data_IF_409685469649
#
_entry.id   IF_409685469649
#
_cell.length_a   1.000
_cell.length_b   1.000
_cell.length_c   1.000
_cell.angle_alpha   90.00
_cell.angle_beta   90.00
_cell.angle_gamma   90.00
#
_symmetry.space_group_name_H-M   'P 1'
#
loop_
_entity.id
_entity.type
_entity.pdbx_description
1 polymer ?
#
# COMPACT_ATOMS: atom_id res chain seq x y z
N UNK A 1 11.97 -4.87 -16.76
CA UNK A 1 12.95 -4.28 -17.36
C UNK A 1 14.10 -4.47 -16.54
N UNK A 2 14.34 -3.97 -15.16
CA UNK A 2 15.55 -3.70 -14.70
C UNK A 2 15.92 -5.10 -14.01
N UNK A 3 14.81 -5.72 -13.11
CA UNK A 3 14.75 -7.03 -12.39
C UNK A 3 14.86 -8.10 -13.37
N UNK A 4 14.55 -7.79 -15.19
CA UNK A 4 15.14 -9.49 -16.18
C UNK A 4 16.63 -8.87 -16.18
N UNK A 5 17.07 -7.79 -16.26
CA UNK A 5 18.32 -7.50 -16.19
C UNK A 5 19.35 -8.60 -15.06
N UNK A 6 18.90 -8.11 -14.14
CA UNK A 6 19.62 -8.36 -13.47
C UNK A 6 19.52 -10.16 -13.09
N UNK A 7 18.85 -10.75 -13.68
CA UNK A 7 18.46 -12.16 -13.90
C UNK A 7 19.93 -13.13 -14.66
N UNK A 8 20.04 -11.72 -16.01
CA UNK A 8 21.27 -11.92 -16.81
C UNK A 8 22.29 -11.21 -16.47
N UNK A 9 22.80 -11.01 -15.11
CA UNK A 9 23.84 -9.84 -14.77
C UNK A 9 24.94 -11.14 -15.23
N UNK A 10 25.28 -12.30 -14.89
CA UNK A 10 26.20 -13.21 -15.39
C UNK A 10 26.36 -13.46 -16.52
N UNK A 11 25.60 -13.97 -17.35
CA UNK A 11 25.41 -13.58 -19.07
C UNK A 11 26.17 -12.88 -19.53
N UNK A 12 25.69 -11.34 -19.02
CA UNK A 12 26.26 -9.98 -19.52
C UNK A 12 27.23 -9.72 -19.41
N UNK A 13 27.81 -10.51 -17.98
CA UNK A 13 29.14 -9.80 -17.45
C UNK A 13 30.10 -10.98 -18.70
N UNK A 14 29.90 -11.98 -18.85
CA UNK A 14 30.80 -12.98 -19.90
C UNK A 14 30.74 -12.69 -20.93
N UNK A 15 29.50 -11.99 -21.65
CA UNK A 15 29.35 -11.37 -22.91
C UNK A 15 30.40 -10.20 -23.24
N UNK A 16 30.69 -9.43 -22.08
CA UNK A 16 31.06 -8.05 -22.34
C UNK A 16 32.44 -8.51 -22.27
N UNK A 17 33.09 -9.56 -21.24
CA UNK A 17 34.31 -9.94 -20.98
C UNK A 17 34.76 -10.43 -22.67
N UNK A 18 34.23 -11.20 -23.37
CA UNK A 18 34.95 -11.40 -24.72
C UNK A 18 34.12 -10.40 -26.08
N UNK A 19 34.13 -8.99 -25.82
CA UNK A 19 33.40 -7.94 -26.55
C UNK A 19 34.28 -6.85 -26.22
N UNK A 20 34.59 -5.95 -27.38
CA UNK A 20 35.00 -4.72 -27.22
C UNK A 20 33.89 -3.80 -26.40
N UNK A 21 32.92 -3.85 -25.59
CA UNK A 21 32.05 -3.09 -24.87
C UNK A 21 32.27 -2.88 -23.81
N UNK A 22 32.09 -1.95 -23.11
CA UNK A 22 32.15 -1.36 -21.51
C UNK A 22 30.61 -2.06 -20.89
N UNK A 23 30.64 -2.81 -19.83
CA UNK A 23 29.67 -3.01 -19.17
C UNK A 23 29.37 -2.80 -18.08
N UNK A 24 28.24 -2.30 -17.36
CA UNK A 24 27.99 -1.77 -16.43
C UNK A 24 29.31 -2.44 -15.12
N UNK A 25 29.68 -1.18 -14.09
CA UNK A 25 30.44 -1.07 -13.11
C UNK A 25 30.02 -2.37 -11.56
N UNK A 26 30.73 -2.63 -10.91
CA UNK A 26 30.24 -3.35 -9.79
C UNK A 26 29.00 -2.64 -8.95
N UNK A 27 29.22 -1.32 -8.80
CA UNK A 27 28.62 -0.03 -8.22
C UNK A 27 26.99 0.14 -8.94
N UNK A 28 27.20 0.03 -10.18
CA UNK A 28 25.84 0.23 -11.17
C UNK A 28 24.73 -1.25 -10.89
N UNK A 29 25.53 -2.26 -10.92
CA UNK A 29 25.05 -3.16 -10.49
C UNK A 29 24.28 -3.41 -9.02
N UNK A 30 25.41 -3.35 -8.24
CA UNK A 30 24.72 -3.15 -6.49
C UNK A 30 23.45 -2.08 -6.81
N UNK A 31 23.74 -0.69 -7.43
CA UNK A 31 22.37 0.45 -7.36
C UNK A 31 21.43 -0.11 -7.95
N UNK A 32 21.32 -1.34 -9.03
CA UNK A 32 19.94 -1.85 -9.72
C UNK A 32 19.61 -2.71 -8.92
N UNK A 33 20.54 -3.81 -7.90
CA UNK A 33 19.83 -4.91 -7.37
C UNK A 33 19.26 -3.26 -6.16
N UNK A 34 19.78 -2.77 -5.41
CA UNK A 34 18.80 -2.12 -4.50
C UNK A 34 17.37 -1.54 -4.89
N UNK A 35 17.81 -0.98 -5.98
CA UNK A 35 16.85 -0.43 -7.00
C UNK A 35 15.40 -1.32 -6.34
N UNK A 36 15.54 -2.95 -7.34
CA UNK A 36 14.91 -3.93 -8.21
C UNK A 36 14.11 -3.87 -6.18
N UNK A 37 14.80 -4.09 -5.08
CA UNK A 37 14.39 -4.65 -3.73
C UNK A 37 13.79 -3.33 -3.28
N UNK A 38 14.12 -2.20 -3.38
CA UNK A 38 13.19 -0.99 -3.36
C UNK A 38 11.96 -0.69 -4.28
N UNK A 39 11.68 -1.32 -5.26
CA UNK A 39 10.63 -1.19 -5.96
C UNK A 39 9.65 -2.50 -5.72
N UNK A 40 10.30 -3.24 -5.06
CA UNK A 40 9.34 -4.53 -5.14
C UNK A 40 8.17 -4.72 -4.41
N UNK A 41 8.31 -3.85 -3.26
CA UNK A 41 6.67 -3.70 -2.77
C UNK A 41 5.63 -2.98 -3.16
N UNK A 42 5.94 -1.79 -3.92
CA UNK A 42 5.18 -1.40 -4.69
C UNK A 42 4.92 -1.67 -6.03
N UNK A 43 5.38 -2.87 -6.38
CA UNK A 43 5.23 -3.67 -7.93
C UNK A 43 4.05 -4.71 -7.29
N UNK A 44 4.27 -5.46 -6.13
CA UNK A 44 3.73 -6.23 -5.64
C UNK A 44 1.91 -5.50 -4.96
N UNK A 45 1.77 -4.04 -4.55
CA UNK A 45 0.39 -3.44 -4.39
C UNK A 45 0.13 -3.18 -5.62
N UNK A 46 0.77 -3.09 -6.76
CA UNK A 46 0.76 -2.32 -8.07
C UNK A 46 -0.17 -3.94 -8.59
N UNK A 47 0.30 -5.30 -8.82
CA UNK A 47 -0.04 -6.17 -8.81
C UNK A 47 -1.63 -6.98 -8.13
N UNK A 48 -1.65 -6.53 -6.82
CA UNK A 48 -2.77 -6.86 -5.89
C UNK A 48 -3.87 -5.92 -6.50
N UNK A 49 -3.81 -4.94 -6.50
CA UNK A 49 -4.71 -4.06 -7.13
C UNK A 49 -5.59 -3.92 -8.79
N UNK A 50 -4.61 -4.38 -9.21
CA UNK A 50 -4.61 -4.97 -10.69
C UNK A 50 -4.96 -6.31 -10.78
N UNK A 51 -5.30 -6.81 -9.61
CA UNK A 51 -5.96 -8.48 -9.95
C UNK A 51 -7.80 -7.97 -9.47
N UNK A 52 -7.83 -8.21 -10.79
CA UNK A 52 -9.87 -8.38 -11.45
C UNK A 52 -10.47 -9.77 -10.91
N UNK A 53 -9.81 -10.69 -10.55
CA UNK A 53 -10.28 -12.22 -10.36
C UNK A 53 -10.25 -12.31 -8.96
N UNK A 54 -9.86 -11.55 -7.69
CA UNK A 54 -9.91 -11.32 -6.61
C UNK A 54 -10.15 -10.13 -5.90
N UNK A 55 -11.35 -9.85 -4.92
CA UNK A 55 -11.72 -8.70 -4.38
C UNK A 55 -9.89 -8.00 -3.61
N UNK A 56 -10.24 -7.06 -4.01
CA UNK A 56 -8.48 -6.42 -3.22
C UNK A 56 -8.47 -5.03 -2.48
N UNK A 57 -10.27 -4.55 -2.44
CA UNK A 57 -10.47 -3.19 -1.94
C UNK A 57 -10.24 -3.72 -0.52
N UNK A 58 -10.38 -4.65 0.33
CA UNK A 58 -10.71 -4.93 1.42
C UNK A 58 -8.95 -4.50 2.24
N UNK A 59 -7.88 -4.92 1.44
CA UNK A 59 -6.47 -5.03 1.75
C UNK A 59 -5.94 -3.17 1.31
N UNK A 60 -6.77 -2.47 1.50
CA UNK A 60 -6.08 -1.08 0.50
C UNK A 60 -5.39 -0.40 1.88
N UNK A 61 -5.68 -0.12 2.98
CA UNK A 61 -4.82 0.52 4.15
C UNK A 61 -4.28 -0.66 4.24
N UNK A 62 -3.68 -1.64 4.63
CA UNK A 62 -2.80 -2.76 4.40
C UNK A 62 -1.44 -2.44 3.69
N UNK A 63 -1.95 -2.30 2.10
CA UNK A 63 -0.74 -2.24 1.29
C UNK A 63 -0.46 -0.67 1.06
N UNK A 64 -1.17 0.02 1.76
CA UNK A 64 -1.06 1.47 1.62
C UNK A 64 -0.13 2.04 3.00
N UNK A 65 -0.04 1.25 4.41
CA UNK A 65 0.99 1.53 5.31
C UNK A 65 2.33 0.79 4.79
N UNK A 66 1.97 -0.42 4.41
CA UNK A 66 3.41 -1.50 3.67
C UNK A 66 4.27 -0.71 2.73
N UNK A 67 3.99 0.05 1.95
CA UNK A 67 3.91 1.70 0.88
C UNK A 67 4.83 2.47 2.45
N UNK A 68 4.23 3.35 2.95
CA UNK A 68 4.40 4.15 4.02
C UNK A 68 6.01 3.58 4.78
N UNK A 69 5.83 2.63 5.68
CA UNK A 69 6.45 1.81 5.87
C UNK A 69 8.14 1.59 5.53
N UNK A 70 8.13 0.99 4.03
CA UNK A 70 8.98 1.09 3.40
C UNK A 70 9.60 2.87 2.94
N UNK A 71 8.79 3.49 2.79
CA UNK A 71 9.35 5.01 2.22
C UNK A 71 9.69 5.55 3.56
N UNK A 72 10.12 5.04 4.98
CA UNK A 72 9.98 5.84 6.12
C UNK A 72 10.99 5.09 6.53
N UNK A 73 11.42 4.10 5.84
CA UNK A 73 12.71 3.08 6.58
C UNK A 73 14.38 3.91 6.82
N UNK A 74 14.57 4.02 8.09
CA UNK A 74 15.72 4.25 8.09
C UNK A 74 16.97 3.60 7.01
N UNK A 75 16.85 2.79 7.49
CA UNK A 75 18.00 1.79 6.34
C UNK A 75 18.59 2.93 4.98
N UNK A 76 17.13 3.03 4.26
CA UNK A 76 17.74 4.09 3.17
C UNK A 76 19.01 4.98 3.66
N UNK A 77 19.62 5.72 4.56
CA UNK A 77 20.16 6.48 4.81
C UNK A 77 21.50 5.93 4.68
N UNK A 78 21.73 4.66 4.34
CA UNK A 78 23.46 4.12 3.82
C UNK A 78 23.35 4.06 2.56
N UNK A 79 22.30 4.36 1.55
CA UNK A 79 22.63 4.53 0.24
C UNK A 79 21.69 6.00 -0.42
N UNK A 80 22.44 6.28 -0.99
CA UNK A 80 22.15 7.97 -1.49
C UNK A 80 21.04 7.68 -2.65
N UNK A 81 20.98 6.44 -3.41
CA UNK A 81 20.28 6.19 -4.70
C UNK A 81 18.70 5.86 -3.42
N UNK A 82 18.75 5.12 -2.78
CA UNK A 82 17.32 4.64 -2.17
C UNK A 82 16.93 5.99 -1.39
N UNK A 83 18.20 6.49 -0.59
CA UNK A 83 17.46 8.08 0.04
C UNK A 83 16.83 8.74 -1.00
N UNK A 84 17.48 9.29 -2.01
CA UNK A 84 16.80 9.87 -3.13
C UNK A 84 15.31 9.46 -3.65
N UNK A 85 15.48 8.19 -4.14
CA UNK A 85 14.40 7.04 -4.49
C UNK A 85 13.37 7.19 -3.28
N UNK A 86 13.12 7.00 -2.07
CA UNK A 86 12.37 6.95 -0.95
C UNK A 86 11.89 8.69 -0.64
N UNK A 87 13.09 9.48 -0.75
CA UNK A 87 12.54 10.84 -0.82
C UNK A 87 11.21 11.15 -1.83
N UNK A 88 11.80 10.84 -3.58
CA UNK A 88 10.56 11.28 -4.41
C UNK A 88 9.50 10.64 -4.41
N UNK A 89 9.51 9.37 -3.90
CA UNK A 89 8.21 8.61 -3.74
C UNK A 89 7.56 8.99 -2.85
N UNK A 90 7.83 9.42 -1.61
CA UNK A 90 7.69 10.35 -0.66
C UNK A 90 6.58 11.26 -0.73
N UNK A 91 6.79 12.23 -1.53
CA UNK A 91 6.39 13.52 -2.02
C UNK A 91 5.02 12.80 -3.23
N UNK A 92 5.09 12.03 -4.09
CA UNK A 92 4.04 11.33 -4.60
C UNK A 92 3.00 10.44 -3.50
N UNK A 93 3.70 10.03 -2.69
CA UNK A 93 2.50 9.19 -1.72
C UNK A 93 2.07 10.32 -0.42
N UNK A 94 2.63 11.43 -0.55
CA UNK A 94 2.04 12.46 0.60
C UNK A 94 1.20 12.69 0.11
N UNK A 95 1.04 13.39 -1.22
CA UNK A 95 0.03 13.82 -2.32
C UNK A 95 -1.45 13.09 -2.22
N UNK A 96 -1.26 11.94 -2.38
CA UNK A 96 -2.32 10.86 -2.82
C UNK A 96 -2.74 10.41 -1.54
N UNK A 97 -2.02 10.54 -0.06
CA UNK A 97 -2.62 10.00 1.06
C UNK A 97 -2.55 11.35 1.98
N UNK A 98 -3.16 12.39 1.27
CA UNK A 98 -3.73 13.71 2.20
C UNK A 98 -4.94 13.35 2.03
N UNK A 99 -5.44 12.69 1.57
CA UNK A 99 -7.14 12.49 1.45
C UNK A 99 -7.29 10.64 0.82
N UNK A 100 -7.02 9.77 2.07
CA UNK A 100 -7.30 8.58 1.59
C UNK A 100 -8.81 8.32 0.86
N UNK A 101 -8.23 7.43 0.34
CA UNK A 101 -10.22 6.79 -0.55
C UNK A 101 -10.82 6.56 0.33
N UNK A 102 -12.39 7.14 0.44
CA UNK A 102 -13.11 7.10 1.60
C UNK A 102 -13.91 5.30 1.96
N UNK A 103 -14.30 4.88 -0.19
CA UNK A 103 -15.30 3.82 -0.14
C UNK A 103 -13.85 2.92 -0.08
N UNK A 104 -12.51 2.71 -0.57
CA UNK A 104 -11.70 1.71 0.05
C UNK A 104 -11.52 1.89 1.44
N UNK A 105 -11.01 2.69 1.98
CA UNK A 105 -11.06 2.68 3.85
C UNK A 105 -12.17 1.79 4.08
N UNK A 106 -13.59 2.13 3.86
CA UNK A 106 -14.77 1.26 4.43
C UNK A 106 -14.55 -0.38 4.14
N UNK A 107 -14.20 -0.40 2.46
CA UNK A 107 -13.93 -1.66 2.05
C UNK A 107 -12.91 -2.48 2.91
N UNK A 108 -11.90 -1.78 3.43
CA UNK A 108 -11.05 -2.15 4.91
C UNK A 108 -11.85 -2.63 5.83
N UNK A 109 -12.69 -1.73 6.66
CA UNK A 109 -13.22 -1.89 7.88
C UNK A 109 -14.20 -3.14 7.74
N UNK A 110 -14.72 -3.54 6.22
CA UNK A 110 -15.96 -4.05 6.47
C UNK A 110 -14.98 -5.72 6.67
N UNK A 111 -14.05 -5.39 6.11
CA UNK A 111 -12.98 -6.99 6.58
C UNK A 111 -13.18 -7.28 7.95
N UNK A 112 -13.27 -8.43 8.41
CA UNK A 112 -13.52 -8.75 9.96
C UNK A 112 -11.88 -8.56 10.70
N UNK A 113 -10.79 -8.36 9.71
CA UNK A 113 -9.34 -8.53 9.89
C UNK A 113 -9.26 -7.62 10.46
N UNK A 114 -9.53 -6.06 10.34
CA UNK A 114 -9.20 -5.04 10.33
C UNK A 114 -10.34 -4.26 10.66
N UNK A 115 -9.83 -3.55 12.17
CA UNK A 115 -11.08 -3.25 12.98
C UNK A 115 -10.45 -1.86 13.07
N UNK A 116 -11.58 -0.62 13.00
CA UNK A 116 -11.37 0.38 13.38
C UNK A 116 -10.15 1.04 14.07
N UNK A 117 -9.71 0.28 14.96
CA UNK A 117 -8.29 0.37 16.10
C UNK A 117 -7.42 0.34 15.06
N UNK A 118 -7.27 -0.44 14.28
CA UNK A 118 -5.87 -0.21 12.88
C UNK A 118 -5.92 0.90 11.87
N UNK A 119 -7.05 1.66 11.63
CA UNK A 119 -7.19 2.01 11.09
C UNK A 119 -6.52 3.77 11.61
N UNK A 120 -7.20 3.83 13.07
CA UNK A 120 -7.23 4.76 13.94
C UNK A 120 -5.69 4.75 14.52
N UNK A 121 -4.86 3.61 14.24
CA UNK A 121 -3.27 3.51 14.31
C UNK A 121 -2.67 4.28 13.61
N UNK A 122 -3.37 3.56 11.95
CA UNK A 122 -2.70 4.02 11.00
C UNK A 122 -2.54 5.61 11.04
N UNK A 123 -3.86 6.60 11.30
CA UNK A 123 -4.22 7.61 11.00
C UNK A 123 -3.42 8.57 12.32
N UNK A 124 -3.03 7.92 13.28
CA UNK A 124 -2.41 8.67 14.25
C UNK A 124 -0.84 8.58 13.90
N UNK A 125 -0.41 7.69 13.48
CA UNK A 125 0.91 7.67 12.92
C UNK A 125 1.15 8.14 11.54
N UNK A 126 0.01 8.34 10.86
CA UNK A 126 0.32 9.50 9.39
C UNK A 126 0.04 11.03 9.48
N UNK A 127 -0.79 11.06 10.58
CA UNK A 127 -1.11 12.59 11.28
C UNK A 127 -0.42 13.13 11.87
N UNK A 128 0.33 12.22 12.79
CA UNK A 128 0.34 12.90 14.56
C UNK A 128 -1.05 12.56 15.54
N UNK A 129 -1.03 12.59 16.31
CA UNK A 129 -1.94 12.42 17.88
C UNK A 129 -2.79 13.18 17.85
N UNK A 130 -2.91 14.56 17.12
CA UNK A 130 -3.82 15.57 16.87
C UNK A 130 -4.58 15.50 16.30
N UNK A 131 -5.85 16.75 16.56
CA UNK A 131 -7.04 17.01 15.80
C UNK A 131 -7.08 15.87 14.48
N UNK A 132 -6.37 16.35 13.58
CA UNK A 132 -6.64 15.98 12.46
C UNK A 132 -6.72 14.52 12.33
N UNK A 133 -6.10 13.63 12.97
CA UNK A 133 -6.45 12.22 12.88
C UNK A 133 -7.38 11.41 13.45
N UNK A 134 -7.88 12.33 14.50
CA UNK A 134 -8.88 12.31 15.46
C UNK A 134 -10.35 12.34 14.35
N UNK A 135 -10.33 13.65 13.72
CA UNK A 135 -11.07 14.15 12.65
C UNK A 135 -11.48 12.98 11.86
N UNK A 136 -10.76 12.55 11.26
CA UNK A 136 -10.17 11.69 9.79
C UNK A 136 -11.24 10.19 10.24
N UNK A 137 -10.55 9.76 12.04
CA UNK A 137 -11.09 8.56 12.17
C UNK A 137 -12.78 8.66 12.48
N UNK A 138 -12.93 9.81 13.26
CA UNK A 138 -14.67 9.78 13.11
C UNK A 138 -15.35 10.49 11.79
N UNK A 139 -15.03 10.69 10.98
CA UNK A 139 -15.09 10.87 9.47
C UNK A 139 -15.81 9.34 9.04
N UNK A 140 -14.88 8.40 9.32
CA UNK A 140 -15.46 7.22 8.76
C UNK A 140 -15.59 6.45 9.63
N UNK A 141 -15.96 6.87 10.92
CA UNK A 141 -17.01 5.87 11.88
C UNK A 141 -18.53 6.29 11.45
N UNK A 142 -18.36 7.34 11.20
CA UNK A 142 -20.02 8.50 11.01
C UNK A 142 -20.61 7.72 9.78
N UNK A 143 -19.53 7.76 8.57
CA UNK A 143 -20.02 6.73 7.15
C UNK A 143 -20.65 5.43 7.51
N UNK A 144 -19.55 4.63 8.79
CA UNK A 144 -20.24 3.42 8.86
C UNK A 144 -21.33 3.34 9.78
N UNK A 145 -21.54 4.23 10.63
CA UNK A 145 -22.86 4.32 10.86
C UNK A 145 -24.19 4.83 10.10
N UNK A 146 -23.57 5.51 8.82
CA UNK A 146 -25.33 5.53 8.10
C UNK A 146 -25.36 4.77 7.07
N UNK A 147 -23.65 3.82 7.01
CA UNK A 147 -24.30 2.58 6.10
C UNK A 147 -25.16 1.49 6.67
N UNK A 148 -25.07 1.37 7.90
CA UNK A 148 -25.47 0.53 8.99
C UNK A 148 -26.98 0.83 9.12
N UNK A 149 -27.13 1.68 8.67
CA UNK A 149 -28.83 2.20 9.19
C UNK A 149 -29.27 2.04 7.85
N UNK A 150 -28.64 2.66 6.67
CA UNK A 150 -29.18 1.95 5.74
C UNK A 150 -30.27 0.26 4.89
N UNK A 151 -28.56 -0.27 5.44
CA UNK A 151 -28.67 -1.61 5.22
C UNK A 151 -29.68 -2.12 6.17
N UNK A 152 -30.04 -1.42 7.96
CA UNK A 152 -31.16 -2.07 8.72
C UNK A 152 -32.66 -1.69 8.19
N UNK A 153 -32.66 -0.66 7.54
CA UNK A 153 -33.81 -0.02 6.64
C UNK A 153 -34.25 -0.83 5.66
N UNK A 154 -33.42 -1.32 4.41
CA UNK A 154 -32.66 -2.05 3.36
C UNK A 154 -33.38 -3.29 4.01
N UNK A 155 -32.99 -4.24 5.41
CA UNK A 155 -33.40 -5.59 5.42
C UNK A 155 -34.65 -5.61 5.92
N UNK A 156 -34.98 -4.19 6.94
CA UNK A 156 -36.72 -3.97 7.29
C UNK A 156 -37.55 -4.44 5.87
N UNK A 157 -37.42 -3.86 5.15
CA UNK A 157 -38.23 -3.72 3.97
C UNK A 157 -37.97 -5.06 2.69
N UNK A 158 -36.94 -5.91 2.84
CA UNK A 158 -37.21 -7.01 2.18
C UNK A 158 -37.53 -8.45 3.34
N UNK A 159 -37.96 -7.89 4.25
CA UNK A 159 -38.81 -9.01 5.29
C UNK A 159 -37.78 -10.16 6.00
N UNK A 160 -36.53 -9.58 5.67
CA UNK A 160 -35.18 -10.66 6.45
C UNK A 160 -35.25 -10.88 7.59
N UNK A 161 -35.70 -9.31 8.77
CA UNK A 161 -35.62 -10.03 9.73
C UNK A 161 -36.84 -11.18 10.64
N UNK A 162 -38.17 -11.14 9.82
CA UNK A 162 -39.10 -11.93 10.25
C UNK A 162 -38.75 -13.71 10.96
N UNK A 163 -37.21 -13.95 9.77
CA UNK A 163 -36.78 -15.46 10.02
C UNK A 163 -35.67 -15.65 10.88
N UNK A 164 -34.99 -14.88 11.93
CA UNK A 164 -33.93 -14.98 12.50
C UNK A 164 -34.09 -15.23 14.10
N UNK A 165 -35.19 -14.96 14.71
CA UNK A 165 -36.01 -14.36 15.42
C UNK A 165 -36.59 -15.60 16.39
N UNK A 166 -37.26 -16.97 16.39
CA UNK A 166 -37.24 -18.30 16.08
C UNK A 166 -36.12 -19.18 16.48
N UNK A 167 -36.08 -20.06 17.33
CA UNK A 167 -35.52 -20.60 18.20
C UNK A 167 -34.97 -20.85 19.40
#
# INVERSE_FOLDING_TARGET
MIKEVLVLKESLKRYVDGSTMAGPSPMEWKHAEDMVGFLEPFLDATKTFSNVRKPSSHIYIKEVWTIRRLLLDEKHRDSAILQNLALQMQKKFKKYWKNPNLILTLATIFDPRYKLMFLTFCFKKAYGEGYEASAKVEYIRNWLKRYYKEYERASARMGWASSVGSS
#
